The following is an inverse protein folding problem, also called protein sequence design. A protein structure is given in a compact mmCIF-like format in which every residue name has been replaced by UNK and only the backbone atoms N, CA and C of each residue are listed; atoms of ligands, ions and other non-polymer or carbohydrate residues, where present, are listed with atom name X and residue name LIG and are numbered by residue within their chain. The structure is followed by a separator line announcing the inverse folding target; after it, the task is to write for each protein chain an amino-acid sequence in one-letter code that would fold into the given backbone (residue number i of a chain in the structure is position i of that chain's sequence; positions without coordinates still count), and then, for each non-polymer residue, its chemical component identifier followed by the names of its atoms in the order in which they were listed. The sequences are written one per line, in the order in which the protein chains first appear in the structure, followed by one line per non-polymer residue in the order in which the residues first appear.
data_IF_807794284410
#
_entry.id   IF_807794284410
#
_cell.length_a   1.000
_cell.length_b   1.000
_cell.length_c   1.000
_cell.angle_alpha   90.00
_cell.angle_beta   90.00
_cell.angle_gamma   90.00
#
_symmetry.space_group_name_H-M   'P 1'
#
loop_
_entity.id
_entity.type
_entity.pdbx_description
1 polymer ?
#
# COMPACT_ATOMS: atom_id res chain seq x y z
N UNK A 1 2.76 -21.47 -8.38
CA UNK A 1 1.83 -21.10 -7.41
C UNK A 1 1.94 -19.48 -7.20
N UNK A 2 0.88 -18.87 -6.90
CA UNK A 2 0.73 -17.62 -7.24
C UNK A 2 0.32 -16.99 -5.71
N UNK A 3 1.00 -15.92 -5.17
CA UNK A 3 0.45 -15.53 -3.97
C UNK A 3 0.58 -13.89 -4.46
N UNK A 4 0.03 -12.70 -3.39
CA UNK A 4 -0.59 -11.43 -3.48
C UNK A 4 1.10 -10.43 -2.27
N UNK A 5 1.67 -9.81 -2.67
CA UNK A 5 1.83 -8.81 -1.91
C UNK A 5 1.20 -7.16 -1.71
N UNK A 6 0.42 -6.87 -0.26
CA UNK A 6 0.20 -5.44 -0.60
C UNK A 6 0.42 -5.08 1.04
N UNK A 7 0.29 -4.21 1.11
CA UNK A 7 0.53 -3.26 2.32
C UNK A 7 -0.29 -1.38 2.13
N UNK A 8 -0.36 -1.07 3.46
CA UNK A 8 -0.29 0.58 3.66
C UNK A 8 -1.97 0.57 2.73
N UNK A 9 -2.52 -0.18 3.29
CA UNK A 9 -3.87 -0.04 2.72
C UNK A 9 -4.65 1.19 3.49
N UNK A 10 -4.35 1.07 4.45
CA UNK A 10 -5.02 2.50 5.73
C UNK A 10 -6.57 2.89 5.49
N UNK A 11 -7.25 1.33 5.69
CA UNK A 11 -9.07 1.15 5.80
C UNK A 11 -9.21 2.56 6.78
N UNK A 12 -10.23 3.40 6.72
CA UNK A 12 -10.75 4.21 7.43
C UNK A 12 -9.99 5.37 7.59
N UNK A 13 -8.95 5.64 7.15
CA UNK A 13 -8.12 7.04 6.80
C UNK A 13 -8.86 8.50 7.25
N UNK A 14 -8.49 8.88 8.19
CA UNK A 14 -9.38 10.15 7.97
C UNK A 14 -9.40 11.15 6.87
N UNK A 15 -8.25 11.24 5.87
CA UNK A 15 -8.35 11.66 4.77
C UNK A 15 -8.42 13.11 5.19
N UNK A 16 -7.49 14.17 5.97
CA UNK A 16 -7.76 15.19 6.25
C UNK A 16 -7.03 16.41 6.03
N UNK A 17 -6.30 15.85 4.46
CA UNK A 17 -5.74 17.12 3.65
C UNK A 17 -6.27 17.39 2.44
N UNK A 18 -6.72 18.42 2.40
CA UNK A 18 -7.45 19.44 0.95
C UNK A 18 -8.59 18.66 0.53
N UNK A 19 -9.59 18.05 1.10
CA UNK A 19 -10.96 17.08 0.52
C UNK A 19 -12.10 17.97 1.33
N UNK A 20 -13.05 18.19 0.97
CA UNK A 20 -14.54 18.41 1.88
C UNK A 20 -14.53 17.14 2.22
N UNK A 21 -15.31 17.14 3.23
CA UNK A 21 -15.84 15.90 4.26
C UNK A 21 -17.06 14.48 3.03
N UNK A 22 -17.77 15.58 2.24
CA UNK A 22 -17.73 14.51 1.23
C UNK A 22 -16.85 13.74 0.31
N UNK A 23 -15.78 14.33 0.18
CA UNK A 23 -14.74 13.39 -0.82
C UNK A 23 -14.29 12.85 -0.50
N UNK A 24 -14.05 13.27 0.94
CA UNK A 24 -13.18 12.35 1.99
C UNK A 24 -14.06 11.37 2.44
N UNK A 25 -15.18 11.28 2.85
CA UNK A 25 -15.81 10.28 2.26
C UNK A 25 -15.85 8.90 1.76
N UNK A 26 -16.43 9.42 0.17
CA UNK A 26 -16.27 8.88 -0.81
C UNK A 26 -15.28 8.31 -1.14
N UNK A 27 -13.93 9.08 -1.22
CA UNK A 27 -12.37 7.83 -1.00
C UNK A 27 -12.13 7.25 -0.16
N UNK A 28 -12.67 7.06 1.33
CA UNK A 28 -12.49 5.98 1.90
C UNK A 28 -13.75 4.69 1.53
N UNK A 29 -14.89 4.99 1.09
CA UNK A 29 -15.78 3.68 0.21
C UNK A 29 -14.43 3.33 -0.88
N UNK A 30 -13.79 4.21 -1.82
CA UNK A 30 -12.99 3.55 -3.09
C UNK A 30 -12.14 2.69 -2.16
N UNK A 31 -11.29 2.97 -1.24
CA UNK A 31 -10.13 2.04 -0.48
C UNK A 31 -10.55 1.02 -0.01
N UNK A 32 -12.32 0.72 0.92
CA UNK A 32 -12.61 -0.54 1.25
C UNK A 32 -13.20 -1.16 -0.06
N UNK A 33 -13.68 -0.58 -1.21
CA UNK A 33 -14.11 -1.30 -2.40
C UNK A 33 -12.49 -1.74 -3.05
N UNK A 34 -11.45 -0.73 -2.85
CA UNK A 34 -10.23 -2.00 -3.70
C UNK A 34 -9.92 -2.73 -3.13
N UNK A 35 -9.90 -3.19 -1.83
CA UNK A 35 -9.75 -3.63 -0.84
C UNK A 35 -10.26 -5.25 -0.67
N UNK A 36 -12.00 -5.57 -1.14
CA UNK A 36 -12.44 -5.76 -1.81
C UNK A 36 -12.85 -6.71 -2.92
N UNK A 37 -12.62 -5.82 -3.73
CA UNK A 37 -11.60 -6.05 -5.35
C UNK A 37 -10.76 -7.35 -5.42
N UNK A 38 -9.35 -6.62 -4.08
CA UNK A 38 -8.54 -7.23 -4.22
C UNK A 38 -8.91 -8.67 -3.74
N UNK A 39 -9.78 -9.33 -3.08
CA UNK A 39 -10.05 -10.39 -2.16
C UNK A 39 -11.01 -11.28 -3.37
N UNK A 40 -11.90 -10.38 -4.07
CA UNK A 40 -12.48 -11.08 -5.26
C UNK A 40 -11.66 -11.59 -6.67
N UNK A 41 -10.34 -10.31 -7.24
CA UNK A 41 -9.09 -11.00 -7.82
C UNK A 41 -8.27 -11.82 -7.09
N UNK A 42 -7.65 -12.18 -5.77
CA UNK A 42 -7.14 -13.08 -5.52
C UNK A 42 -7.98 -14.41 -5.75
N UNK A 43 -8.87 -14.81 -5.43
CA UNK A 43 -10.28 -15.68 -5.56
C UNK A 43 -9.94 -16.25 -7.11
N UNK A 44 -10.57 -15.53 -7.97
CA UNK A 44 -10.70 -15.64 -9.63
C UNK A 44 -9.48 -15.81 -10.11
N UNK A 45 -7.85 -15.41 -9.62
CA UNK A 45 -6.82 -15.78 -10.03
C UNK A 45 -6.03 -16.88 -9.90
N UNK A 46 -6.88 -17.19 -8.81
CA UNK A 46 -6.35 -19.10 -8.08
C UNK A 46 -5.00 -18.34 -7.14
N UNK A 47 -5.33 -17.29 -6.43
CA UNK A 47 -3.88 -17.05 -5.35
C UNK A 47 -4.37 -17.83 -4.45
N UNK A 48 -3.21 -18.11 -3.75
CA UNK A 48 -2.72 -19.09 -2.84
C UNK A 48 -3.23 -18.26 -1.88
N UNK A 49 -2.30 -17.54 -1.20
CA UNK A 49 -2.31 -16.38 -0.16
C UNK A 49 -2.24 -15.03 -0.62
N UNK A 50 -2.54 -14.28 -0.16
CA UNK A 50 -2.41 -12.72 0.57
C UNK A 50 -1.63 -12.01 1.46
N UNK A 51 -0.09 -12.05 0.78
CA UNK A 51 0.63 -11.02 2.18
C UNK A 51 0.08 -9.66 2.44
N UNK A 52 -0.35 -9.42 3.53
CA UNK A 52 -0.89 -7.81 4.00
C UNK A 52 0.75 -7.28 5.04
N UNK A 53 1.18 -6.81 4.06
CA UNK A 53 2.79 -6.06 5.14
C UNK A 53 2.64 -5.29 5.70
N UNK A 54 1.77 -5.11 6.80
CA UNK A 54 1.10 -3.93 7.26
C UNK A 54 0.07 -2.88 7.01
N UNK A 55 -0.05 -2.06 8.22
CA UNK A 55 -0.65 -0.59 7.60
C UNK A 55 -2.31 -1.40 6.96
N UNK A 56 -3.17 -2.11 7.55
CA UNK A 56 -4.27 -2.62 7.04
C UNK A 56 -5.31 -1.54 7.66
N UNK A 57 -5.35 -0.83 8.89
CA UNK A 57 -6.17 0.24 8.99
C UNK A 57 -5.35 1.44 9.86
N UNK A 58 -5.89 2.35 9.25
CA UNK A 58 -5.51 4.06 9.98
C UNK A 58 -5.80 4.33 11.48
N UNK A 59 -4.95 3.92 12.49
CA UNK A 59 -5.21 4.48 13.48
C UNK A 59 -5.95 3.50 14.44
N UNK A 60 -5.99 4.10 15.71
CA UNK A 60 -6.95 3.33 16.73
C UNK A 60 -8.45 3.18 16.92
N UNK A 61 -9.41 4.25 15.60
CA UNK A 61 -10.50 4.09 15.71
C UNK A 61 -11.12 4.05 14.67
N UNK A 62 -11.02 2.44 14.43
CA UNK A 62 -11.36 2.19 13.21
C UNK A 62 -12.88 1.77 13.11
N UNK A 63 -13.77 2.24 11.82
CA UNK A 63 -15.26 2.00 12.16
C UNK A 63 -15.68 -0.07 11.83
N UNK A 64 -16.04 -0.02 12.95
CA UNK A 64 -16.73 -1.60 13.10
C UNK A 64 -17.33 -2.27 12.52
N UNK A 65 -18.36 -1.49 11.04
CA UNK A 65 -18.66 -2.05 10.26
C UNK A 65 -17.33 -2.36 9.31
N UNK A 66 -16.52 -1.66 9.13
CA UNK A 66 -15.35 -1.84 8.03
C UNK A 66 -15.01 -2.82 8.12
N UNK A 67 -14.54 -3.02 9.30
CA UNK A 67 -14.13 -4.52 9.92
C UNK A 67 -14.55 -5.37 9.72
N UNK A 68 -16.20 -5.49 10.19
CA UNK A 68 -16.95 -6.54 9.69
C UNK A 68 -17.25 -6.70 8.05
N UNK A 69 -16.82 -5.82 7.37
CA UNK A 69 -17.14 -6.05 5.54
C UNK A 69 -15.30 -6.69 5.13
N UNK A 70 -14.83 -6.46 5.65
CA UNK A 70 -13.33 -7.05 5.22
C UNK A 70 -13.36 -8.73 5.85
N UNK A 71 -13.39 -8.61 6.73
CA UNK A 71 -13.64 -10.18 7.31
C UNK A 71 -14.60 -11.10 6.84
N UNK A 72 -15.69 -10.20 6.19
CA UNK A 72 -16.82 -11.22 5.69
C UNK A 72 -16.74 -11.30 4.24
N UNK A 73 -15.46 -10.68 3.29
CA UNK A 73 -14.77 -10.59 2.92
C UNK A 73 -13.81 -11.58 2.26
N UNK A 74 -12.77 -11.84 3.56
CA UNK A 74 -11.99 -12.62 3.28
C UNK A 74 -12.90 -14.03 3.67
N UNK A 75 -13.41 -14.16 4.49
CA UNK A 75 -14.58 -15.83 4.84
C UNK A 75 -15.25 -16.07 3.68
N UNK A 76 -15.94 -15.30 2.68
CA UNK A 76 -16.14 -15.95 1.16
C UNK A 76 -15.13 -16.41 0.04
N UNK A 77 -13.88 -16.69 0.64
CA UNK A 77 -12.84 -16.90 -0.39
C UNK A 77 -11.84 -17.57 0.48
N UNK A 78 -12.61 -18.90 1.02
CA UNK A 78 -11.62 -19.80 1.95
C UNK A 78 -10.83 -20.51 1.33
N UNK A 79 -10.26 -20.48 0.29
CA UNK A 79 -9.34 -21.11 -0.94
C UNK A 79 -8.14 -20.14 -0.70
N UNK A 80 -8.17 -18.96 -0.10
CA UNK A 80 -7.26 -17.57 -0.06
C UNK A 80 -6.73 -17.60 1.15
N UNK A 81 -5.85 -17.68 1.84
CA UNK A 81 -5.05 -17.47 3.02
C UNK A 81 -4.58 -15.90 2.98
N UNK A 82 -5.31 -15.08 3.97
CA UNK A 82 -4.44 -13.54 4.44
C UNK A 82 -3.74 -13.61 5.18
N UNK A 83 -2.45 -13.69 4.82
CA UNK A 83 -1.10 -13.27 6.29
C UNK A 83 -0.89 -11.72 6.37
N UNK A 84 -1.46 -11.43 7.70
CA UNK A 84 -1.86 -10.09 8.05
C UNK A 84 -0.62 -10.04 9.28
N UNK A 85 0.53 -9.11 8.53
CA UNK A 85 1.49 -8.50 9.36
C UNK A 85 0.56 -7.11 10.20
N UNK A 86 0.65 -7.02 11.25
CA UNK A 86 0.31 -5.29 12.39
C UNK A 86 1.82 -4.30 11.66
N UNK A 87 1.07 -3.35 10.94
CA UNK A 87 2.06 -2.03 10.65
C UNK A 87 1.99 -1.28 11.88
N UNK A 88 2.97 0.17 12.12
CA UNK A 88 2.74 0.85 13.17
C UNK A 88 1.56 1.76 13.23
N UNK A 89 0.49 1.67 12.01
CA UNK A 89 -0.65 2.50 12.34
C UNK A 89 -1.68 1.67 12.64
N UNK A 90 -1.60 0.40 12.87
CA UNK A 90 -2.51 -0.93 12.93
C UNK A 90 -3.04 -0.46 14.22
N UNK A 91 -3.80 0.03 15.00
CA UNK A 91 -4.57 -0.60 16.21
C UNK A 91 -5.21 -1.77 16.19
N UNK A 92 -4.60 -2.89 15.68
CA UNK A 92 -4.97 -4.50 15.06
C UNK A 92 -5.43 -5.04 16.37
N UNK A 93 -4.70 -4.97 17.67
CA UNK A 93 -5.34 -5.82 18.78
C UNK A 93 -6.85 -5.21 18.97
N UNK A 94 -7.19 -3.79 18.96
CA UNK A 94 -8.70 -3.73 18.91
C UNK A 94 -9.36 -3.60 18.21
N UNK A 95 -9.25 -3.64 16.53
CA UNK A 95 -9.77 -3.58 15.31
C UNK A 95 -10.28 -5.08 15.25
N UNK A 96 -9.61 -6.01 15.52
CA UNK A 96 -10.07 -7.83 16.00
C UNK A 96 -10.61 -8.13 17.12
N UNK A 97 -10.32 -7.10 18.29
CA UNK A 97 -10.58 -7.58 19.58
C UNK A 97 -12.34 -8.11 19.51
N UNK A 98 -12.88 -8.90 20.67
CA UNK A 98 -14.10 -9.24 20.00
C UNK A 98 -14.85 -9.61 19.35
N UNK A 99 -14.23 -10.23 17.96
CA UNK A 99 -14.76 -11.26 16.62
C UNK A 99 -13.83 -12.19 16.86
N UNK A 100 -14.99 -12.99 15.73
CA UNK A 100 -14.48 -14.04 15.26
C UNK A 100 -13.99 -13.96 14.00
N UNK A 101 -12.49 -14.42 14.40
CA UNK A 101 -11.71 -14.17 12.58
C UNK A 101 -11.96 -15.65 11.82
N UNK A 102 -11.85 -15.21 10.88
CA UNK A 102 -12.00 -16.11 9.30
C UNK A 102 -10.77 -17.40 9.67
N UNK A 103 -10.97 -18.52 9.54
CA UNK A 103 -9.59 -19.30 9.49
C UNK A 103 -8.80 -19.13 8.77
N UNK A 104 -9.23 -18.43 7.70
CA UNK A 104 -8.01 -18.30 6.70
C UNK A 104 -7.42 -16.69 6.75
N UNK A 105 -7.84 -16.22 7.52
CA UNK A 105 -7.34 -15.02 8.54
C UNK A 105 -6.13 -15.14 9.41
N UNK A 106 -4.68 -15.39 9.18
CA UNK A 106 -3.47 -15.83 9.77
C UNK A 106 -2.65 -14.47 10.08
N UNK A 107 -2.15 -14.46 11.53
CA UNK A 107 -1.33 -13.38 11.89
C UNK A 107 0.25 -13.58 12.23
N UNK A 108 0.38 -12.42 11.93
CA UNK A 108 2.23 -12.77 12.20
C UNK A 108 2.11 -11.72 13.37
N UNK A 109 2.87 -12.36 14.63
CA UNK A 109 3.32 -12.01 15.81
C UNK A 109 4.66 -10.88 15.98
N UNK A 110 4.69 -11.45 17.32
CA UNK A 110 6.45 -10.28 17.88
C UNK A 110 7.63 -11.10 17.89
N UNK A 111 7.01 -12.54 17.68
CA UNK A 111 8.02 -13.58 17.17
C UNK A 111 8.11 -14.34 15.86
N UNK A 112 9.33 -15.00 15.27
CA UNK A 112 9.03 -15.09 13.39
C UNK A 112 7.72 -16.24 13.55
N UNK A 113 7.04 -15.84 12.70
CA UNK A 113 6.18 -17.27 12.55
C UNK A 113 6.10 -17.44 10.96
N UNK A 114 5.79 -19.07 10.71
CA UNK A 114 5.85 -19.29 9.25
C UNK A 114 4.98 -19.70 8.96
N UNK A 115 4.15 -19.45 7.57
CA UNK A 115 2.90 -20.30 7.50
C UNK A 115 3.96 -20.93 5.71
N UNK A 116 3.74 -22.59 5.82
CA UNK A 116 4.28 -23.34 5.16
C UNK A 116 3.24 -23.80 4.19
N UNK A 117 3.93 -23.31 2.77
CA UNK A 117 2.64 -24.13 1.66
C UNK A 117 4.12 -25.29 0.83
N UNK A 118 3.21 -25.85 -0.45
CA UNK A 118 3.85 -26.93 -1.01
C UNK A 118 5.55 -26.46 -1.22
N UNK A 119 5.68 -25.02 -2.03
CA UNK A 119 7.11 -25.02 -2.44
C UNK A 119 7.17 -23.64 -2.23
N UNK A 120 6.63 -23.08 -1.12
CA UNK A 120 6.84 -21.96 -0.79
C UNK A 120 6.63 -21.88 1.06
N UNK A 121 7.76 -20.71 1.50
CA UNK A 121 7.33 -20.76 3.47
C UNK A 121 7.36 -18.73 3.36
N UNK A 122 6.22 -18.15 4.20
CA UNK A 122 6.16 -17.13 4.10
C UNK A 122 6.36 -16.88 5.83
N UNK A 123 7.70 -16.09 5.86
CA UNK A 123 7.66 -15.89 7.57
C UNK A 123 7.49 -14.92 8.00
N UNK A 124 6.93 -14.10 9.01
CA UNK A 124 6.62 -12.68 9.19
C UNK A 124 6.46 -12.29 10.68
N UNK A 125 7.45 -11.45 11.04
CA UNK A 125 7.34 -10.71 12.45
C UNK A 125 7.10 -9.62 12.48
N UNK A 126 6.67 -8.98 13.84
CA UNK A 126 5.99 -7.49 13.83
C UNK A 126 7.73 -7.26 14.23
N UNK A 127 7.82 -5.88 13.91
CA UNK A 127 8.99 -5.20 14.45
C UNK A 127 8.16 -4.11 16.22
N UNK A 128 9.49 -4.56 16.97
CA UNK A 128 9.23 -4.09 18.23
C UNK A 128 10.11 -3.15 18.77
N UNK A 129 10.24 -2.44 19.90
CA UNK A 129 11.43 -2.36 20.57
C UNK A 129 11.94 -3.25 21.55
N UNK A 130 11.34 -4.49 21.75
CA UNK A 130 11.43 -5.83 22.67
C UNK A 130 12.10 -6.61 21.80
N UNK A 131 11.87 -6.80 20.76
CA UNK A 131 12.83 -7.85 19.90
C UNK A 131 13.34 -7.57 19.26
N UNK A 132 14.11 -6.30 18.80
CA UNK A 132 15.10 -5.60 18.94
C UNK A 132 16.08 -6.14 17.17
N UNK A 133 16.99 -6.16 17.73
CA UNK A 133 18.77 -6.98 16.65
C UNK A 133 18.42 -8.60 16.70
N UNK A 134 17.83 -9.52 17.57
CA UNK A 134 17.56 -10.40 17.89
C UNK A 134 16.73 -11.20 16.79
N UNK A 135 15.75 -10.79 15.94
CA UNK A 135 14.96 -11.19 14.84
C UNK A 135 15.89 -11.54 13.58
N UNK A 136 17.39 -10.72 13.40
CA UNK A 136 18.04 -10.82 12.16
C UNK A 136 18.95 -12.09 12.70
N UNK A 137 19.10 -12.25 14.22
CA UNK A 137 19.95 -13.83 13.59
C UNK A 137 18.77 -14.74 13.98
N UNK A 138 17.49 -14.97 13.87
CA UNK A 138 16.84 -15.96 14.14
C UNK A 138 15.55 -16.23 12.49
N UNK A 139 16.42 -15.58 12.00
CA UNK A 139 15.32 -15.28 10.08
C UNK A 139 15.19 -16.93 10.07
N UNK A 140 13.82 -17.49 9.92
CA UNK A 140 13.87 -18.61 9.32
C UNK A 140 13.73 -19.08 8.11
N UNK A 141 14.34 -20.18 7.76
CA UNK A 141 14.67 -20.54 6.51
C UNK A 141 14.44 -22.44 5.99
N UNK A 142 13.77 -22.67 5.66
CA UNK A 142 12.87 -23.79 4.76
C UNK A 142 13.79 -24.38 3.52
N UNK A 143 14.61 -24.74 3.76
CA UNK A 143 15.21 -25.80 2.94
C UNK A 143 14.74 -26.46 1.61
N UNK A 144 15.12 -26.25 0.33
CA UNK A 144 14.12 -26.69 -0.41
C UNK A 144 13.01 -25.89 -1.03
N UNK A 145 12.27 -24.73 -0.60
CA UNK A 145 11.45 -23.59 -0.51
C UNK A 145 11.75 -22.34 -0.92
N UNK A 146 11.13 -21.72 -1.70
CA UNK A 146 11.41 -20.56 -1.74
C UNK A 146 10.60 -19.83 -0.20
N UNK A 147 11.77 -18.92 0.02
CA UNK A 147 12.00 -18.27 1.54
C UNK A 147 11.11 -16.81 1.46
N UNK A 148 10.14 -16.21 1.19
CA UNK A 148 9.36 -15.04 1.73
C UNK A 148 9.41 -14.47 3.33
N UNK A 149 10.30 -13.48 3.40
CA UNK A 149 9.93 -12.74 4.70
C UNK A 149 8.99 -11.52 4.54
N UNK A 150 8.39 -11.34 5.59
CA UNK A 150 7.34 -10.30 5.83
C UNK A 150 7.88 -9.45 6.47
N UNK A 151 8.25 -8.11 6.34
CA UNK A 151 7.86 -7.20 7.86
C UNK A 151 7.40 -5.94 7.23
N UNK A 152 7.51 -4.95 8.44
CA UNK A 152 6.80 -3.54 8.04
C UNK A 152 7.63 -2.38 8.73
N UNK A 153 8.31 -1.37 7.75
CA UNK A 153 9.38 -0.68 9.03
C UNK A 153 9.81 -0.34 7.56
N UNK A 154 10.18 1.43 7.86
CA UNK A 154 11.49 2.15 6.73
C UNK A 154 13.36 1.38 6.77
N UNK A 155 13.51 0.92 5.35
CA UNK A 155 14.68 0.76 5.67
C UNK A 155 15.66 1.99 6.37
N UNK A 156 16.97 1.78 6.86
CA UNK A 156 17.36 2.40 7.69
C UNK A 156 18.83 2.06 8.58
N UNK A 157 19.86 2.82 9.15
CA UNK A 157 20.87 1.59 9.99
C UNK A 157 20.38 2.56 11.41
N UNK A 158 19.75 3.41 11.54
CA UNK A 158 19.57 3.85 13.03
C UNK A 158 18.31 2.79 13.70
N UNK A 159 18.61 2.37 14.44
CA UNK A 159 17.68 1.64 15.52
C UNK A 159 16.62 2.55 15.60
N UNK A 160 15.16 1.78 15.16
CA UNK A 160 14.03 2.34 15.41
C UNK A 160 12.82 1.06 15.71
N UNK A 161 11.23 1.72 16.31
CA UNK A 161 10.56 0.46 16.33
C UNK A 161 10.11 0.26 15.04
N UNK A 162 10.36 0.71 13.71
CA UNK A 162 9.82 0.60 12.12
C UNK A 162 11.09 0.82 11.69
N UNK A 163 12.61 0.66 12.25
CA UNK A 163 13.68 0.41 11.74
C UNK A 163 13.72 -1.04 10.63
N UNK A 164 13.79 -1.00 9.53
CA UNK A 164 14.34 -2.35 8.91
C UNK A 164 16.40 -2.34 8.37
N UNK A 165 16.98 -3.03 9.33
CA UNK A 165 18.76 -3.13 8.91
C UNK A 165 18.92 -4.20 7.64
N UNK A 166 18.85 -4.11 6.33
CA UNK A 166 18.83 -4.65 5.18
C UNK A 166 20.40 -5.85 5.23
N UNK A 167 21.28 -4.90 6.04
CA UNK A 167 22.67 -5.99 5.68
C UNK A 167 22.62 -6.42 7.05
N UNK A 168 21.63 -7.17 7.78
CA UNK A 168 21.56 -8.21 9.27
C UNK A 168 20.44 -9.41 8.12
N UNK A 169 19.90 -9.00 7.41
CA UNK A 169 19.07 -9.62 6.46
C UNK A 169 19.91 -10.50 5.22
N UNK A 170 20.47 -10.07 4.99
CA UNK A 170 21.86 -9.96 3.67
C UNK A 170 22.36 -11.31 3.75
N UNK A 171 22.14 -12.60 2.67
CA UNK A 171 22.71 -13.47 3.00
C UNK A 171 21.69 -14.89 4.18
N UNK A 172 20.94 -14.56 4.11
CA UNK A 172 19.48 -15.20 5.16
C UNK A 172 18.87 -16.43 4.40
N UNK A 173 19.17 -16.25 3.40
CA UNK A 173 18.12 -16.99 2.19
C UNK A 173 17.06 -17.20 2.47
N UNK A 174 16.54 -15.66 2.26
CA UNK A 174 15.63 -14.78 1.55
C UNK A 174 15.38 -14.71 0.00
N UNK A 175 14.71 -15.22 -0.48
CA UNK A 175 14.02 -15.25 -1.65
C UNK A 175 13.40 -13.97 -2.41
N UNK A 176 12.40 -13.58 -1.52
CA UNK A 176 11.83 -12.23 -1.15
C UNK A 176 11.49 -11.52 -0.44
N UNK A 177 11.57 -10.48 -0.13
CA UNK A 177 11.46 -9.55 1.14
C UNK A 177 10.43 -8.97 0.66
N UNK A 178 8.99 -9.23 1.47
CA UNK A 178 7.81 -8.39 1.21
C UNK A 178 7.97 -7.55 2.45
N UNK A 179 8.05 -6.19 2.14
CA UNK A 179 8.09 -5.03 3.29
C UNK A 179 6.43 -3.42 2.75
N UNK A 180 6.33 -3.36 3.80
CA UNK A 180 5.34 -2.40 4.07
C UNK A 180 6.21 -1.08 4.63
N UNK A 181 5.30 0.02 4.60
CA UNK A 181 5.69 1.61 5.56
C UNK A 181 5.56 2.60 4.10
N UNK A 182 6.37 1.86 3.10
CA UNK A 182 6.70 3.02 1.70
C UNK A 182 5.57 3.00 0.80
N UNK A 183 4.84 3.99 0.96
CA UNK A 183 3.52 4.19 -0.71
C UNK A 183 3.94 4.07 -1.71
N UNK A 184 5.34 3.93 -1.83
CA UNK A 184 6.02 3.78 -3.38
C UNK A 184 6.36 2.70 -3.41
N UNK A 185 5.60 2.08 -4.83
CA UNK A 185 6.23 1.01 -5.45
C UNK A 185 8.24 1.01 -5.56
N UNK A 186 8.80 0.05 -4.80
CA UNK A 186 10.55 -0.29 -5.22
C UNK A 186 10.85 -1.71 -4.69
N UNK A 187 11.49 -1.92 -6.14
CA UNK A 187 11.66 -3.23 -6.39
C UNK A 187 13.43 -3.15 -6.48
N UNK A 188 14.40 -3.93 -5.67
CA UNK A 188 15.76 -4.04 -5.76
C UNK A 188 16.21 -5.44 -5.09
N UNK A 189 17.45 -5.58 -5.20
CA UNK A 189 18.24 -6.62 -4.93
C UNK A 189 19.03 -6.40 -3.67
N UNK A 190 18.72 -7.67 -2.88
CA UNK A 190 18.73 -7.66 -1.18
C UNK A 190 20.05 -8.32 -0.93
N UNK A 191 20.55 -9.58 -2.17
CA UNK A 191 21.87 -9.96 -2.04
C UNK A 191 22.11 -10.93 -3.44
N UNK A 192 22.71 -11.78 -3.30
CA UNK A 192 23.01 -12.66 -5.06
C UNK A 192 22.16 -13.33 -5.68
N UNK A 193 21.15 -13.46 -4.15
CA UNK A 193 19.94 -14.70 -4.19
C UNK A 193 18.52 -13.59 -3.93
N UNK A 194 18.43 -12.96 -3.62
CA UNK A 194 17.45 -12.31 -3.06
C UNK A 194 17.11 -11.06 -3.73
N UNK A 195 15.61 -10.70 -3.63
CA UNK A 195 15.21 -9.13 -3.78
C UNK A 195 14.64 -8.47 -2.57
N UNK A 196 14.48 -7.40 -2.38
CA UNK A 196 13.23 -6.78 -1.25
C UNK A 196 12.35 -5.94 -2.63
N UNK A 197 10.96 -5.64 -2.35
CA UNK A 197 9.80 -5.08 -2.45
C UNK A 197 9.08 -4.41 -1.42
N UNK A 198 9.02 -2.88 -1.64
CA UNK A 198 7.89 -1.94 -1.24
C UNK A 198 6.73 -2.10 -2.25
N UNK A 199 5.69 -2.59 -2.24
CA UNK A 199 4.83 -2.71 -2.57
C UNK A 199 3.57 -1.30 -3.24
N UNK A 200 3.90 -0.41 -2.38
CA UNK A 200 3.22 0.63 -1.91
C UNK A 200 1.78 0.47 -1.68
N UNK A 201 1.06 1.55 -1.71
CA UNK A 201 0.03 1.37 -1.17
C UNK A 201 -1.23 0.94 -2.14
N UNK A 202 -2.73 0.12 -1.95
CA UNK A 202 -3.35 -0.44 -2.62
C UNK A 202 -4.00 1.29 -3.41
N UNK A 203 -4.14 1.83 -2.72
CA UNK A 203 -5.23 3.62 -3.34
C UNK A 203 -4.10 4.50 -2.91
N UNK A 204 -4.00 5.26 -3.62
CA UNK A 204 -3.12 6.88 -3.30
C UNK A 204 -4.60 7.96 -2.46
N UNK A 205 -4.06 8.29 -1.00
CA UNK A 205 -5.13 8.64 -0.31
C UNK A 205 -4.55 10.53 -0.37
N UNK A 206 -3.93 10.94 -0.84
CA UNK A 206 -3.57 12.54 -1.41
C UNK A 206 -2.23 12.64 -2.22
N UNK A 207 -2.39 13.71 -2.60
CA UNK A 207 -1.73 14.48 -3.72
C UNK A 207 -0.04 14.27 -3.43
N UNK A 208 0.55 13.75 -2.15
CA UNK A 208 1.84 12.89 -1.83
C UNK A 208 1.97 11.68 -2.58
N UNK A 209 1.02 10.95 -2.79
CA UNK A 209 1.07 9.74 -3.25
C UNK A 209 0.47 9.31 -4.68
N UNK A 210 1.45 10.46 -5.15
CA UNK A 210 0.85 10.11 -7.04
C UNK A 210 1.16 8.54 -7.90
N UNK A 211 0.72 8.80 -9.13
CA UNK A 211 0.94 7.85 -9.91
C UNK A 211 0.39 6.18 -9.58
N UNK A 212 1.12 5.58 -9.92
CA UNK A 212 0.26 4.33 -10.20
C UNK A 212 0.13 3.45 -8.67
N UNK A 213 -0.65 2.78 -8.17
CA UNK A 213 -0.92 2.04 -7.04
C UNK A 213 -1.92 1.09 -6.96
N UNK A 214 -1.06 0.10 -6.21
CA UNK A 214 -1.53 -1.43 -6.39
C UNK A 214 -0.98 -2.82 -5.91
N UNK A 215 -0.84 -3.68 -6.15
CA UNK A 215 -0.15 -4.77 -5.72
C UNK A 215 0.96 -5.61 -6.34
N UNK A 216 1.52 -6.28 -5.97
CA UNK A 216 2.63 -6.99 -6.29
C UNK A 216 2.06 -8.94 -6.30
N UNK A 217 1.76 -8.90 -7.57
CA UNK A 217 1.68 -10.42 -7.66
C UNK A 217 3.31 -11.41 -7.77
N UNK A 218 3.17 -12.24 -7.04
CA UNK A 218 4.08 -13.03 -7.10
C UNK A 218 3.94 -14.21 -7.72
N UNK A 219 4.27 -14.91 -8.47
CA UNK A 219 4.37 -15.84 -9.34
C UNK A 219 5.93 -17.07 -8.66
N UNK A 220 5.84 -18.07 -8.04
CA UNK A 220 6.59 -18.82 -7.98
C UNK A 220 6.04 -20.03 -8.38
N UNK A 221 7.24 -20.60 -9.53
CA UNK A 221 7.56 -21.71 -10.61
C UNK A 221 9.12 -21.84 -10.34
N UNK A 222 9.25 -23.32 -10.02
CA UNK A 222 10.39 -23.94 -10.40
C UNK A 222 11.99 -23.55 -9.46
N UNK A 223 11.24 -23.12 -7.91
CA UNK A 223 11.86 -22.68 -6.82
C UNK A 223 12.68 -21.22 -6.76
N UNK A 224 11.45 -20.72 -8.01
CA UNK A 224 11.92 -18.94 -7.81
C UNK A 224 10.74 -17.93 -7.65
N UNK A 225 11.04 -16.83 -7.37
CA UNK A 225 9.80 -16.18 -7.62
C UNK A 225 10.09 -14.86 -8.77
N UNK A 226 8.71 -14.93 -9.24
CA UNK A 226 8.79 -13.72 -9.88
C UNK A 226 7.64 -12.76 -9.37
N UNK A 227 8.34 -11.10 -9.32
CA UNK A 227 7.20 -10.54 -8.97
C UNK A 227 7.27 -9.83 -10.20
N UNK A 228 5.35 -9.05 -10.36
CA UNK A 228 5.18 -8.27 -11.21
C UNK A 228 4.35 -6.95 -10.40
N UNK A 229 4.22 -6.25 -10.55
CA UNK A 229 3.41 -4.81 -9.99
C UNK A 229 2.48 -4.79 -11.11
N UNK A 230 1.17 -4.93 -10.39
CA UNK A 230 -0.58 -4.86 -10.75
C UNK A 230 -1.03 -3.61 -10.51
N UNK A 231 -0.92 -2.44 -11.23
CA UNK A 231 -1.50 -1.44 -11.29
C UNK A 231 -3.28 -2.05 -11.00
N UNK A 232 -3.70 -0.75 -9.30
CA UNK A 232 -5.30 -1.62 -8.90
C UNK A 232 -6.35 -0.50 -8.79
N UNK A 233 -5.62 0.80 -7.92
CA UNK A 233 -6.35 1.84 -7.94
C UNK A 233 -7.30 2.21 -8.24
N UNK A 234 -8.57 2.27 -8.00
CA UNK A 234 -9.94 2.91 -8.72
C UNK A 234 -9.36 3.98 -9.59
N UNK A 235 -8.55 4.98 -9.00
CA UNK A 235 -8.27 6.17 -9.39
C UNK A 235 -6.76 6.57 -9.50
N UNK A 236 -6.12 7.38 -10.34
CA UNK A 236 -4.39 7.92 -10.31
C UNK A 236 -5.00 9.27 -9.70
N UNK A 237 -3.76 9.65 -8.68
CA UNK A 237 -3.69 11.05 -8.54
C UNK A 237 -2.41 11.76 -9.16
N UNK A 238 -2.43 13.04 -9.68
CA UNK A 238 -1.38 13.43 -10.89
C UNK A 238 -1.16 15.11 -10.09
N UNK A 239 0.04 15.17 -9.96
CA UNK A 239 0.55 17.06 -9.58
C UNK A 239 0.99 17.11 -10.60
N UNK A 240 0.39 18.78 -11.54
CA UNK A 240 0.30 18.91 -12.77
C UNK A 240 1.34 20.23 -12.44
N UNK A 241 2.21 20.35 -12.81
CA UNK A 241 2.55 22.15 -13.52
C UNK A 241 2.21 22.77 -14.05
N UNK A 242 1.72 24.01 -14.07
CA UNK A 242 1.26 24.79 -15.25
C UNK A 242 1.72 26.01 -14.83
N UNK A 243 2.55 26.26 -15.92
CA UNK A 243 3.32 27.59 -16.02
C UNK A 243 2.54 28.77 -16.42
N UNK A 244 2.02 29.74 -15.96
CA UNK A 244 1.17 30.81 -15.75
C UNK A 244 1.82 32.00 -16.23
N UNK A 245 3.38 32.11 -16.33
CA UNK A 245 3.99 32.96 -17.00
C UNK A 245 3.35 34.22 -17.99
N UNK A 246 3.01 35.37 -18.00
CA UNK A 246 2.37 36.30 -18.68
C UNK A 246 0.84 36.54 -19.25
N UNK A 247 -0.01 35.25 -18.16
CA UNK A 247 -1.12 34.91 -18.25
C UNK A 247 -1.67 36.14 -17.70
N UNK A 248 -2.81 36.86 -17.76
CA UNK A 248 -3.71 38.04 -16.48
C UNK A 248 -4.50 37.24 -16.23
N UNK A 249 -5.29 36.60 -16.94
CA UNK A 249 -6.97 35.97 -16.75
C UNK A 249 -7.19 34.75 -16.67
N UNK A 250 -7.78 34.65 -15.44
CA UNK A 250 -8.33 33.20 -14.92
C UNK A 250 -9.21 32.40 -15.82
N UNK A 251 -9.96 32.81 -17.44
CA UNK A 251 -9.67 32.21 -18.11
C UNK A 251 -8.89 31.50 -19.38
N UNK A 252 -7.84 31.89 -18.84
CA UNK A 252 -6.07 31.64 -19.66
C UNK A 252 -6.22 30.29 -19.52
N UNK A 253 -5.74 30.72 -17.46
CA UNK A 253 -5.24 29.97 -17.06
C UNK A 253 -5.95 28.68 -16.82
N UNK A 254 -7.40 28.73 -16.60
CA UNK A 254 -8.31 27.77 -16.74
C UNK A 254 -7.77 26.55 -18.23
N UNK A 255 -7.57 27.23 -19.25
CA UNK A 255 -7.13 26.95 -20.83
C UNK A 255 -6.25 26.68 -20.21
N UNK A 256 -5.35 26.76 -19.91
CA UNK A 256 -3.92 26.07 -19.75
C UNK A 256 -3.86 24.95 -18.52
N UNK A 257 -4.97 24.68 -17.44
CA UNK A 257 -4.24 23.62 -17.09
C UNK A 257 -5.32 22.68 -17.59
N UNK A 258 -6.69 22.80 -18.36
CA UNK A 258 -7.32 21.85 -18.98
C UNK A 258 -5.88 21.17 -20.58
N UNK A 259 -5.49 21.98 -21.07
CA UNK A 259 -4.93 21.64 -22.04
C UNK A 259 -3.51 20.87 -21.44
N UNK A 260 -2.83 21.09 -20.39
CA UNK A 260 -1.55 20.24 -19.35
C UNK A 260 -2.85 19.04 -18.61
N UNK A 261 -3.94 19.26 -18.63
CA UNK A 261 -4.67 17.90 -18.48
C UNK A 261 -5.67 16.95 -19.46
N UNK A 262 -4.93 17.13 -20.61
CA UNK A 262 -5.75 16.70 -21.74
C UNK A 262 -5.30 15.21 -22.00
N UNK A 263 -4.64 14.15 -21.11
CA UNK A 263 -4.20 13.05 -21.41
C UNK A 263 -4.61 12.02 -20.33
N UNK A 264 -5.38 12.94 -18.95
CA UNK A 264 -5.60 12.55 -17.77
C UNK A 264 -6.72 11.86 -17.92
N UNK A 265 -7.13 10.71 -17.53
CA UNK A 265 -8.42 10.02 -17.75
C UNK A 265 -9.88 10.89 -16.26
N UNK A 266 -10.33 11.20 -17.21
CA UNK A 266 -11.74 12.12 -16.29
C UNK A 266 -12.22 11.14 -15.06
N UNK A 267 -11.71 10.09 -14.38
CA UNK A 267 -12.20 9.67 -12.96
C UNK A 267 -10.68 9.99 -12.35
N UNK A 268 -9.86 10.31 -12.47
CA UNK A 268 -8.52 10.86 -11.80
C UNK A 268 -8.55 11.98 -10.91
N UNK A 269 -7.56 12.18 -10.12
CA UNK A 269 -7.68 13.30 -9.53
C UNK A 269 -6.47 14.30 -9.95
N UNK A 270 -6.71 15.68 -9.71
CA UNK A 270 -5.53 15.87 -10.32
C UNK A 270 -5.40 17.93 -9.07
N UNK A 271 -3.97 17.91 -8.80
CA UNK A 271 -3.67 19.07 -8.35
C UNK A 271 -2.81 20.10 -9.27
N UNK A 272 -2.84 21.06 -9.47
CA UNK A 272 -2.50 21.90 -10.23
C UNK A 272 -1.73 22.80 -9.27
N UNK A 273 -0.71 22.91 -9.93
CA UNK A 273 0.77 23.69 -9.21
C UNK A 273 0.87 24.78 -10.30
N UNK A 274 0.08 26.25 -10.12
CA UNK A 274 0.38 27.37 -10.64
C UNK A 274 1.58 27.74 -10.42
N UNK A 275 2.48 27.76 -11.45
CA UNK A 275 4.48 27.89 -11.68
C UNK A 275 4.61 29.35 -12.20
N UNK A 276 6.05 29.67 -12.32
CA UNK A 276 6.12 30.84 -13.32
C UNK A 276 5.65 32.40 -12.09
N UNK A 277 5.48 33.38 -13.38
CA UNK A 277 5.25 34.73 -12.23
C UNK A 277 3.89 35.77 -13.29
N UNK A 278 2.93 36.09 -12.66
CA UNK A 278 1.92 36.95 -12.53
C UNK A 278 2.04 38.08 -12.21
N UNK A 279 1.53 38.95 -13.06
CA UNK A 279 1.35 40.69 -12.96
C UNK A 279 0.35 40.62 -11.69
N UNK A 280 0.57 42.30 -10.50
CA UNK A 280 -0.34 42.12 -9.71
C UNK A 280 -1.71 42.08 -9.42
N UNK A 281 -1.58 42.61 -11.25
CA UNK A 281 -3.33 43.04 -11.52
C UNK A 281 -3.48 42.22 -12.59
N UNK A 282 -3.01 40.99 -12.08
CA UNK A 282 -4.03 39.58 -12.97
C UNK A 282 -4.56 39.19 -12.48
N UNK A 283 -5.73 39.32 -12.74
CA UNK A 283 -7.26 38.54 -12.36
C UNK A 283 -7.26 36.66 -12.15
N UNK A 284 -7.06 36.51 -10.76
CA UNK A 284 -6.24 35.08 -10.36
C UNK A 284 -7.94 34.91 -9.09
N UNK A 285 -8.69 33.71 -9.74
CA UNK A 285 -9.59 33.88 -8.93
C UNK A 285 -9.86 32.16 -8.75
N UNK A 286 -9.39 31.84 -7.97
CA UNK A 286 -9.18 29.93 -7.21
C UNK A 286 -10.35 29.14 -7.25
N UNK A 287 -11.51 30.54 -6.92
CA UNK A 287 -13.02 30.20 -6.70
C UNK A 287 -13.35 29.92 -7.95
N UNK A 288 -13.32 30.60 -9.46
CA UNK A 288 -13.69 29.58 -10.28
C UNK A 288 -12.49 29.30 -11.27
N UNK A 289 -11.42 28.85 -10.97
CA UNK A 289 -10.91 27.98 -11.61
C UNK A 289 -11.10 26.88 -11.29
N UNK A 290 -11.38 26.77 -9.69
CA UNK A 290 -11.90 24.78 -9.08
C UNK A 290 -13.63 25.07 -9.64
N UNK A 291 -14.15 25.71 -10.21
CA UNK A 291 -15.68 25.50 -10.77
C UNK A 291 -15.08 25.20 -11.99
N UNK A 292 -14.34 25.27 -12.87
CA UNK A 292 -14.11 25.30 -14.18
C UNK A 292 -13.66 23.80 -14.86
N UNK A 293 -12.61 23.33 -13.55
CA UNK A 293 -12.19 22.32 -13.36
C UNK A 293 -12.61 20.91 -13.02
N UNK A 294 -14.77 21.13 -12.28
CA UNK A 294 -14.81 20.16 -11.90
C UNK A 294 -15.77 19.66 -12.60
#
# INVERSE_FOLDING_TARGET
MKLIHCADIHLDSPMLTHMSADQASMRNAQIIDSFLRLTDYAAANGVRAVIIAGDLFDGERVRGRTVDEILAAMERTPEVDYLYLPGNHDGAARAFSDRTLPENLRQFGREWTTFQYENVAVSGVQLCRENGEAIYEAVPHAAGRVNIAVLHGQIGTVSGEDAVNLSLLKYKGIDYLALGHIHSYTLERLDDRGIYCYCGCLEGRGFDECGDKGFVLLDVEDGKVTPAFVPFASRRLHRVPVDITGLTKSAQIAQAMKQAAQTISAGDMVEFLLTGSCEPEADLSLIYLRELMK
#
